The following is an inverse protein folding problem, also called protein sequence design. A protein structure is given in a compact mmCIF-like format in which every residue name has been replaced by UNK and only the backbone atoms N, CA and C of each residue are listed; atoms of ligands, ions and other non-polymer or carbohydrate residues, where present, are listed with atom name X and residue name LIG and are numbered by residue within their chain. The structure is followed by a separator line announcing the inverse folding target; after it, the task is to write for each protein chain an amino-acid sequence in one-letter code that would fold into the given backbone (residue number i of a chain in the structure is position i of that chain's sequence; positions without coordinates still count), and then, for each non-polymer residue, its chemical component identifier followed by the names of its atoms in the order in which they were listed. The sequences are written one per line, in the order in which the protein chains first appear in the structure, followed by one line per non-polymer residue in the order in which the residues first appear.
data_IF_155752058411
#
_entry.id   IF_155752058411
#
_cell.length_a   1.000
_cell.length_b   1.000
_cell.length_c   1.000
_cell.angle_alpha   90.00
_cell.angle_beta   90.00
_cell.angle_gamma   90.00
#
_symmetry.space_group_name_H-M   'P 1'
#
loop_
_entity.id
_entity.type
_entity.pdbx_description
1 polymer ?
#
# COMPACT_ATOMS: atom_id res chain seq x y z
N UNK A 1 -6.53 -12.19 12.04
CA UNK A 1 -6.37 -11.87 10.62
C UNK A 1 -5.34 -12.23 9.61
N UNK A 2 -4.07 -12.46 10.23
CA UNK A 2 -3.14 -13.66 9.46
C UNK A 2 -3.23 -14.93 8.55
N UNK A 3 -3.97 -15.52 9.72
CA UNK A 3 -4.70 -16.91 9.14
C UNK A 3 -5.49 -16.48 7.99
N UNK A 4 -6.50 -15.48 8.30
CA UNK A 4 -7.58 -15.40 7.16
C UNK A 4 -6.83 -15.07 6.05
N UNK A 5 -5.85 -14.12 6.29
CA UNK A 5 -4.62 -13.52 5.06
C UNK A 5 -4.62 -14.82 3.88
N UNK A 6 -3.83 -15.90 5.06
CA UNK A 6 -3.06 -16.91 4.30
C UNK A 6 -4.00 -17.40 3.53
N UNK A 7 -5.48 -18.39 4.42
CA UNK A 7 -5.84 -18.94 3.51
C UNK A 7 -6.86 -18.03 2.41
N UNK A 8 -7.10 -17.00 2.08
CA UNK A 8 -7.73 -15.83 1.41
C UNK A 8 -6.62 -16.16 -0.05
N UNK A 9 -5.52 -15.77 0.69
CA UNK A 9 -4.14 -15.40 -0.26
C UNK A 9 -4.34 -17.02 -1.39
N UNK A 10 -4.04 -17.97 -0.19
CA UNK A 10 -4.08 -19.20 -1.06
C UNK A 10 -5.40 -20.03 -1.82
N UNK A 11 -6.83 -19.29 -1.54
CA UNK A 11 -7.89 -19.52 -1.99
C UNK A 11 -7.92 -19.10 -3.59
N UNK A 12 -7.29 -16.99 -3.59
CA UNK A 12 -7.01 -16.87 -5.04
C UNK A 12 -5.93 -16.93 -5.58
N UNK A 13 -4.64 -17.19 -5.38
CA UNK A 13 -3.51 -17.56 -5.87
C UNK A 13 -3.21 -18.29 -6.58
N UNK A 14 -3.74 -19.26 -5.87
CA UNK A 14 -3.29 -20.76 -5.92
C UNK A 14 -4.93 -21.83 -6.28
N UNK A 15 -5.45 -22.00 -5.24
CA UNK A 15 -7.11 -22.87 -5.75
C UNK A 15 -7.81 -22.51 -6.46
N UNK A 16 -8.07 -21.47 -6.98
CA UNK A 16 -8.76 -20.77 -8.25
C UNK A 16 -8.24 -21.13 -9.39
N UNK A 17 -7.08 -20.57 -9.46
CA UNK A 17 -6.71 -21.35 -11.01
C UNK A 17 -6.34 -22.55 -11.18
N UNK A 18 -6.14 -23.25 -10.09
CA UNK A 18 -5.97 -25.12 -10.37
C UNK A 18 -7.29 -25.40 -10.82
N UNK A 19 -8.13 -24.73 -10.07
CA UNK A 19 -9.78 -25.54 -10.18
C UNK A 19 -10.32 -25.08 -11.54
N UNK A 20 -9.86 -24.35 -12.10
CA UNK A 20 -9.95 -22.95 -13.44
C UNK A 20 -9.51 -24.13 -14.43
N UNK A 21 -8.42 -24.29 -14.24
CA UNK A 21 -7.12 -25.17 -15.40
C UNK A 21 -8.14 -26.20 -15.47
N UNK A 22 -8.27 -26.97 -14.10
CA UNK A 22 -8.81 -28.39 -14.26
C UNK A 22 -10.27 -28.73 -14.94
N UNK A 23 -10.83 -27.22 -14.83
CA UNK A 23 -12.26 -27.33 -15.74
C UNK A 23 -12.22 -26.55 -17.18
N UNK A 24 -11.16 -25.97 -17.33
CA UNK A 24 -10.80 -25.84 -18.97
C UNK A 24 -9.96 -27.21 -20.00
N UNK A 25 -9.41 -28.28 -19.12
CA UNK A 25 -8.96 -29.44 -19.50
C UNK A 25 -10.58 -30.34 -19.25
N UNK A 26 -11.17 -30.46 -18.16
CA UNK A 26 -12.62 -31.05 -18.44
C UNK A 26 -13.48 -30.30 -19.15
N UNK A 27 -13.53 -29.83 -19.33
CA UNK A 27 -14.24 -28.80 -21.22
C UNK A 27 -13.91 -29.49 -22.41
N UNK A 28 -12.27 -29.55 -22.60
CA UNK A 28 -11.88 -29.92 -23.77
C UNK A 28 -12.20 -31.90 -24.02
N UNK A 29 -11.68 -32.10 -22.56
CA UNK A 29 -12.34 -33.83 -22.77
C UNK A 29 -13.78 -34.35 -22.61
N UNK A 30 -14.56 -33.40 -22.68
CA UNK A 30 -16.31 -33.47 -22.91
C UNK A 30 -16.28 -33.37 -24.60
N UNK A 31 -15.71 -32.19 -25.03
CA UNK A 31 -15.69 -31.89 -26.64
C UNK A 31 -15.14 -32.86 -27.12
N UNK A 32 -13.89 -33.53 -27.00
CA UNK A 32 -13.62 -34.38 -27.59
C UNK A 32 -14.61 -35.85 -27.64
N UNK A 33 -14.71 -36.16 -26.22
CA UNK A 33 -16.00 -37.35 -26.02
C UNK A 33 -17.19 -37.04 -26.84
N UNK A 34 -17.88 -35.94 -26.90
CA UNK A 34 -18.63 -35.61 -27.63
C UNK A 34 -18.55 -35.70 -29.58
N UNK A 35 -17.43 -35.59 -29.75
CA UNK A 35 -17.00 -35.54 -31.06
C UNK A 35 -16.46 -36.56 -31.82
N UNK A 36 -15.85 -37.75 -31.02
CA UNK A 36 -15.08 -38.53 -31.24
C UNK A 36 -15.56 -39.41 -30.71
N UNK A 37 -16.36 -39.48 -29.74
CA UNK A 37 -16.38 -41.42 -29.23
C UNK A 37 -18.27 -41.82 -29.72
N UNK A 38 -17.90 -42.83 -30.33
CA UNK A 38 -19.31 -43.58 -31.11
C UNK A 38 -20.57 -44.06 -30.15
N UNK A 39 -21.76 -43.75 -30.81
CA UNK A 39 -22.58 -44.07 -30.36
C UNK A 39 -23.14 -44.39 -28.78
N UNK A 40 -22.63 -44.81 -27.53
CA UNK A 40 -22.94 -44.93 -26.12
C UNK A 40 -23.21 -43.83 -25.87
N UNK A 41 -24.90 -44.35 -25.79
CA UNK A 41 -25.92 -42.67 -25.73
C UNK A 41 -25.98 -43.07 -24.05
N UNK A 42 -25.64 -43.73 -23.50
CA UNK A 42 -25.75 -44.15 -22.19
C UNK A 42 -24.40 -43.47 -21.39
N UNK A 43 -23.22 -43.66 -21.37
CA UNK A 43 -22.03 -43.62 -21.19
C UNK A 43 -21.38 -41.48 -21.34
N UNK A 44 -21.76 -40.94 -22.50
CA UNK A 44 -22.02 -39.93 -22.82
C UNK A 44 -22.93 -39.08 -22.19
N UNK A 45 -24.31 -39.74 -21.48
CA UNK A 45 -25.40 -39.11 -20.49
C UNK A 45 -24.53 -38.84 -19.44
N UNK A 46 -23.89 -40.63 -18.80
CA UNK A 46 -23.61 -39.77 -17.84
C UNK A 46 -22.14 -38.98 -17.66
N UNK A 47 -20.99 -39.55 -18.10
CA UNK A 47 -20.01 -38.26 -18.06
C UNK A 47 -20.36 -37.04 -18.33
N UNK A 48 -21.62 -36.47 -18.98
CA UNK A 48 -21.85 -35.27 -19.58
C UNK A 48 -22.90 -34.67 -17.92
N UNK A 49 -23.60 -35.24 -17.46
CA UNK A 49 -24.06 -35.14 -16.16
C UNK A 49 -23.40 -34.78 -15.11
N UNK A 50 -22.44 -36.05 -14.80
CA UNK A 50 -21.57 -36.20 -13.96
C UNK A 50 -20.18 -34.87 -13.88
N UNK A 51 -19.74 -33.83 -15.01
CA UNK A 51 -19.19 -33.19 -15.54
C UNK A 51 -19.83 -31.84 -15.12
N UNK A 52 -21.03 -31.52 -15.71
CA UNK A 52 -22.20 -30.33 -15.10
C UNK A 52 -22.72 -30.58 -13.59
N UNK A 53 -22.17 -31.62 -12.99
CA UNK A 53 -22.59 -31.59 -11.62
C UNK A 53 -21.34 -30.74 -10.65
N UNK A 54 -20.52 -31.67 -11.27
CA UNK A 54 -18.95 -31.24 -10.40
C UNK A 54 -18.99 -29.58 -11.06
N UNK A 55 -19.11 -29.19 -12.18
CA UNK A 55 -19.32 -27.79 -12.38
C UNK A 55 -20.29 -27.17 -11.54
N UNK A 56 -21.04 -27.00 -10.81
CA UNK A 56 -22.39 -26.66 -10.31
C UNK A 56 -21.44 -26.39 -9.00
N UNK A 57 -21.04 -27.78 -8.16
CA UNK A 57 -20.56 -27.85 -7.13
C UNK A 57 -18.90 -27.00 -7.39
N UNK A 58 -18.22 -27.19 -7.84
CA UNK A 58 -16.81 -26.07 -8.19
C UNK A 58 -17.48 -24.66 -8.18
N UNK A 59 -18.29 -24.18 -8.86
CA UNK A 59 -18.74 -23.12 -9.06
C UNK A 59 -19.60 -22.51 -7.45
N UNK A 60 -20.38 -23.61 -6.86
CA UNK A 60 -20.87 -22.88 -5.69
C UNK A 60 -19.78 -22.56 -4.87
N UNK A 61 -18.41 -23.48 -4.94
CA UNK A 61 -17.57 -23.64 -3.95
C UNK A 61 -16.93 -22.06 -4.21
N UNK A 62 -16.78 -21.64 -5.09
CA UNK A 62 -16.38 -20.56 -5.63
C UNK A 62 -16.92 -19.45 -5.19
N UNK A 63 -18.19 -19.46 -5.00
CA UNK A 63 -19.13 -18.40 -4.81
C UNK A 63 -18.99 -18.49 -3.27
N UNK A 64 -19.36 -19.17 -2.45
CA UNK A 64 -18.96 -19.35 -1.16
C UNK A 64 -17.32 -18.77 -0.53
N UNK A 65 -16.41 -19.16 -1.42
CA UNK A 65 -15.13 -18.76 -1.06
C UNK A 65 -15.07 -17.20 -1.43
N UNK A 66 -14.94 -16.56 -2.51
CA UNK A 66 -15.44 -15.01 -2.78
C UNK A 66 -16.23 -14.44 -1.79
N UNK A 67 -17.55 -14.97 -1.89
CA UNK A 67 -17.85 -14.30 -0.34
C UNK A 67 -17.05 -13.73 1.35
N UNK A 68 -16.87 -15.22 0.85
CA UNK A 68 -16.06 -15.87 2.52
C UNK A 68 -14.97 -14.61 2.23
N UNK A 69 -14.03 -14.50 1.08
CA UNK A 69 -12.65 -14.07 1.41
C UNK A 69 -12.88 -12.55 0.84
N UNK A 70 -14.19 -12.05 0.27
CA UNK A 70 -14.44 -10.40 0.02
C UNK A 70 -13.45 -9.44 0.41
N UNK A 71 -13.41 -9.23 2.00
CA UNK A 71 -12.75 -8.64 2.65
C UNK A 71 -10.72 -8.14 1.95
N UNK A 72 -10.48 -9.58 1.64
CA UNK A 72 -9.16 -9.80 1.22
C UNK A 72 -9.02 -9.14 -0.38
N UNK A 73 -9.87 -9.72 -1.29
CA UNK A 73 -9.52 -8.61 -2.35
C UNK A 73 -9.80 -7.50 -2.15
N UNK A 74 -10.54 -6.78 -1.07
CA UNK A 74 -10.50 -5.05 -0.91
C UNK A 74 -9.42 -4.10 -0.66
N UNK A 75 -8.82 -4.84 0.34
CA UNK A 75 -7.52 -4.70 0.55
C UNK A 75 -6.22 -4.88 -0.18
N UNK A 76 -6.42 -5.88 -1.15
CA UNK A 76 -5.59 -6.64 -1.98
C UNK A 76 -5.04 -5.42 -3.12
N UNK A 77 -6.32 -4.69 -3.39
CA UNK A 77 -6.62 -3.50 -4.17
C UNK A 77 -5.14 -2.11 -3.48
N UNK A 78 -5.29 -2.16 -2.70
CA UNK A 78 -4.38 -1.42 -2.04
C UNK A 78 -2.66 -1.39 -1.70
N UNK A 79 -2.39 -2.87 -2.03
CA UNK A 79 -1.03 -3.89 -1.87
C UNK A 79 -0.14 -3.13 -2.97
N UNK A 80 0.72 -2.74 -2.75
CA UNK A 80 1.83 -2.77 -4.07
C UNK A 80 3.20 -2.87 -3.47
N UNK A 81 3.94 -2.65 -4.64
CA UNK A 81 5.44 -3.15 -3.95
C UNK A 81 5.97 -2.41 -2.71
N UNK A 82 5.44 -1.06 -2.38
CA UNK A 82 5.88 -0.23 -1.20
C UNK A 82 5.75 -0.85 -0.29
N UNK A 83 4.59 -1.28 -0.02
CA UNK A 83 3.62 -2.29 0.84
C UNK A 83 4.41 -3.80 1.56
N UNK A 84 4.33 -4.27 0.29
CA UNK A 84 4.74 -5.65 0.03
C UNK A 84 5.86 -6.39 -0.51
N UNK A 85 6.78 -6.66 -0.49
CA UNK A 85 7.81 -7.27 -1.23
C UNK A 85 7.85 -8.23 -2.79
N UNK A 86 7.08 -8.98 -2.78
CA UNK A 86 6.56 -10.30 -3.19
C UNK A 86 5.29 -10.79 -3.23
N UNK A 87 4.35 -11.31 -3.96
CA UNK A 87 3.28 -11.63 -4.78
C UNK A 87 3.61 -13.13 -4.84
N UNK A 88 2.08 -13.52 -4.79
CA UNK A 88 2.34 -15.37 -4.69
C UNK A 88 1.40 -15.26 -6.61
N UNK A 89 1.87 -15.81 -7.15
CA UNK A 89 1.08 -16.31 -8.42
C UNK A 89 1.33 -17.86 -8.76
N UNK A 90 0.15 -18.24 -8.94
CA UNK A 90 -0.08 -19.85 -8.70
C UNK A 90 0.69 -20.42 -7.62
N UNK A 91 0.31 -19.76 -6.39
CA UNK A 91 1.36 -20.27 -5.44
C UNK A 91 2.62 -20.07 -5.02
N UNK A 92 3.03 -20.03 -6.10
CA UNK A 92 4.51 -19.55 -6.46
C UNK A 92 4.84 -17.86 -5.61
N UNK A 93 6.11 -17.78 -4.55
CA UNK A 93 6.49 -16.41 -4.76
C UNK A 93 7.48 -15.98 -5.79
N UNK A 94 6.86 -14.43 -6.16
CA UNK A 94 7.48 -13.47 -7.50
C UNK A 94 7.66 -12.32 -7.15
N UNK A 95 9.13 -12.34 -6.70
CA UNK A 95 9.62 -11.15 -5.80
C UNK A 95 9.20 -9.72 -6.56
N UNK A 96 9.14 -9.12 -6.44
CA UNK A 96 9.23 -7.66 -7.00
C UNK A 96 10.59 -6.63 -6.91
N UNK A 97 10.39 -6.29 -8.35
CA UNK A 97 11.72 -5.34 -8.63
C UNK A 97 12.26 -4.03 -7.31
N UNK A 98 13.54 -4.38 -6.97
CA UNK A 98 14.24 -3.50 -6.31
C UNK A 98 14.38 -1.90 -5.86
N UNK A 99 13.87 -1.90 -7.45
CA UNK A 99 14.08 -0.13 -7.56
C UNK A 99 12.50 -0.03 -7.51
N UNK A 100 11.72 -0.13 -8.00
CA UNK A 100 10.25 -0.19 -7.99
C UNK A 100 9.75 0.34 -6.58
N UNK A 101 10.31 -1.17 -5.37
CA UNK A 101 9.93 -1.05 -4.49
C UNK A 101 10.81 0.10 -3.81
N UNK A 102 11.50 0.78 -3.86
CA UNK A 102 12.08 1.81 -3.16
C UNK A 102 11.66 2.68 -3.63
N UNK A 103 10.76 3.45 -4.78
CA UNK A 103 9.96 4.33 -5.14
C UNK A 103 8.42 4.00 -4.82
N UNK A 104 8.39 3.21 -4.41
CA UNK A 104 6.87 3.18 -4.32
C UNK A 104 6.74 3.98 -2.05
N UNK A 105 7.41 3.26 -1.89
CA UNK A 105 7.91 3.48 -0.65
C UNK A 105 7.71 4.40 -0.28
N UNK A 106 8.29 5.55 -1.28
CA UNK A 106 8.54 7.13 -1.00
C UNK A 106 7.22 7.54 -1.97
N UNK A 107 6.13 7.12 -2.00
CA UNK A 107 5.38 7.41 -3.18
C UNK A 107 4.33 8.51 -1.92
N UNK A 108 3.73 9.98 -2.95
CA UNK A 108 3.00 10.28 -1.58
C UNK A 108 1.42 9.55 -1.63
N UNK A 109 1.09 8.57 -2.34
CA UNK A 109 -0.16 8.07 -1.45
C UNK A 109 0.31 6.59 -0.97
N UNK A 110 1.40 6.78 0.05
CA UNK A 110 1.29 5.38 0.76
C UNK A 110 0.71 5.79 1.66
N UNK A 111 0.26 6.88 2.33
CA UNK A 111 -0.42 7.30 3.59
C UNK A 111 -1.97 6.57 3.59
N UNK A 112 -2.53 7.11 2.06
CA UNK A 112 -4.01 6.60 1.54
C UNK A 112 -3.92 5.08 1.42
N UNK A 113 -2.99 3.98 1.01
CA UNK A 113 -2.71 2.93 0.57
C UNK A 113 -3.06 2.22 2.48
N UNK A 114 -1.61 2.19 2.86
CA UNK A 114 -1.84 1.95 4.57
C UNK A 114 -2.79 2.12 5.59
N UNK A 115 -3.31 3.32 5.03
CA UNK A 115 -4.66 3.48 5.93
C UNK A 115 -5.89 2.88 5.50
N UNK A 116 -6.24 1.96 4.62
CA UNK A 116 -6.97 1.31 4.07
C UNK A 116 -6.60 -0.23 4.31
N UNK A 117 -5.60 -0.75 5.18
CA UNK A 117 -5.07 -1.78 5.61
C UNK A 117 -5.31 -2.38 6.54
N UNK A 118 -6.22 -2.97 7.39
CA UNK A 118 -6.20 -3.54 8.46
C UNK A 118 -4.94 -4.15 9.51
N UNK A 119 -4.32 -4.57 8.71
CA UNK A 119 -2.91 -4.98 9.07
C UNK A 119 -2.17 -4.04 9.47
N UNK A 120 -2.28 -2.72 9.27
CA UNK A 120 -1.37 -1.53 9.58
C UNK A 120 -2.53 -0.79 10.69
N UNK A 121 -1.71 -0.19 12.05
CA UNK A 121 -1.82 1.21 12.63
C UNK A 121 -1.03 2.24 12.30
N UNK A 122 -1.65 3.04 12.24
CA UNK A 122 -1.16 4.42 12.23
C UNK A 122 -0.84 4.48 14.25
N UNK A 123 0.30 5.23 13.50
CA UNK A 123 0.97 6.35 14.84
C UNK A 123 1.62 7.12 14.75
N UNK A 124 1.17 8.20 15.63
CA UNK A 124 1.53 10.03 15.74
C UNK A 124 3.43 10.00 15.65
N UNK A 125 4.09 10.44 15.03
CA UNK A 125 5.45 10.58 15.81
C UNK A 125 5.74 12.21 15.61
N UNK A 126 6.37 12.27 16.44
CA UNK A 126 7.13 13.45 16.91
C UNK A 126 8.40 14.32 16.84
N UNK A 127 8.73 14.69 16.16
CA UNK A 127 10.26 15.01 16.42
C UNK A 127 10.64 16.70 16.33
N UNK A 128 11.70 16.79 17.04
CA UNK A 128 11.98 18.43 17.19
C UNK A 128 12.19 19.06 16.25
N UNK A 129 11.53 20.23 16.03
CA UNK A 129 11.86 21.31 14.66
C UNK A 129 12.80 22.80 15.06
N UNK A 130 14.12 22.91 15.52
CA UNK A 130 15.00 23.80 15.72
C UNK A 130 14.94 24.58 15.03
N UNK A 131 14.10 24.84 13.31
CA UNK A 131 14.51 25.83 12.61
C UNK A 131 13.41 27.00 12.69
N UNK A 132 14.05 28.46 12.15
CA UNK A 132 13.68 29.54 12.25
C UNK A 132 12.56 29.60 11.43
N UNK A 133 11.13 30.15 11.89
CA UNK A 133 11.04 30.48 10.97
C UNK A 133 10.82 32.33 10.14
N UNK A 134 10.26 32.01 8.83
CA UNK A 134 10.97 32.84 7.84
C UNK A 134 10.06 33.92 7.40
N UNK A 135 8.69 32.74 7.73
CA UNK A 135 7.65 33.22 7.29
C UNK A 135 6.49 32.27 6.14
N UNK A 136 5.37 32.70 5.76
CA UNK A 136 4.81 32.21 4.49
C UNK A 136 4.36 32.83 3.11
N UNK A 137 3.97 32.36 2.40
CA UNK A 137 3.47 32.68 1.23
C UNK A 137 2.94 31.91 0.48
N UNK A 138 1.62 31.81 0.36
CA UNK A 138 0.39 31.07 0.12
C UNK A 138 -0.04 29.48 0.94
N UNK A 139 0.12 28.56 0.64
CA UNK A 139 0.60 27.25 1.64
C UNK A 139 1.97 26.77 2.02
N UNK A 140 3.18 27.84 1.31
CA UNK A 140 4.26 27.37 1.53
C UNK A 140 4.93 28.20 3.04
N UNK A 141 5.74 27.56 3.72
CA UNK A 141 5.80 27.74 4.82
C UNK A 141 7.74 28.28 4.50
N UNK A 142 8.77 28.87 5.05
CA UNK A 142 9.87 28.74 4.83
C UNK A 142 10.83 28.82 6.32
N UNK A 143 11.94 28.36 6.20
CA UNK A 143 12.41 27.95 7.50
C UNK A 143 13.96 27.87 7.18
N UNK A 144 15.02 28.70 8.05
CA UNK A 144 16.41 29.15 7.77
C UNK A 144 16.87 27.59 8.88
N UNK A 145 18.25 27.77 8.20
CA UNK A 145 19.22 26.82 8.84
C UNK A 145 20.55 26.90 8.38
N UNK A 146 21.89 26.24 9.53
CA UNK A 146 23.01 26.92 9.33
C UNK A 146 23.82 27.49 10.31
N UNK A 147 24.85 27.62 10.56
CA UNK A 147 25.91 28.86 11.56
C UNK A 147 25.41 30.27 11.53
N UNK A 148 24.65 30.64 10.21
CA UNK A 148 24.86 32.09 9.72
C UNK A 148 23.23 32.15 9.34
N UNK A 149 22.17 31.22 9.32
CA UNK A 149 21.42 31.03 8.54
C UNK A 149 20.91 31.53 7.04
N UNK A 150 22.31 31.41 6.76
CA UNK A 150 22.20 31.13 4.99
C UNK A 150 21.94 30.39 4.55
N UNK A 151 20.98 29.06 4.85
CA UNK A 151 20.06 28.35 3.67
C UNK A 151 18.99 28.85 4.14
N UNK A 152 17.81 28.25 3.14
CA UNK A 152 16.73 27.89 3.92
C UNK A 152 15.97 26.29 3.24
N UNK A 153 14.87 26.49 3.58
CA UNK A 153 13.93 24.96 3.00
C UNK A 153 12.52 25.15 2.98
N UNK A 154 11.29 25.33 2.46
CA UNK A 154 10.35 25.01 2.41
C UNK A 154 9.80 23.87 2.58
N UNK A 155 8.37 24.17 3.10
CA UNK A 155 7.83 23.09 3.55
C UNK A 155 5.94 23.44 3.03
N UNK A 156 5.33 22.85 2.45
CA UNK A 156 4.26 23.27 1.60
C UNK A 156 3.49 22.60 2.24
N UNK A 157 2.10 22.61 2.98
CA UNK A 157 1.52 22.15 4.34
C UNK A 157 0.98 23.14 5.02
N UNK A 158 0.04 22.68 6.14
CA UNK A 158 -0.66 23.29 7.34
C UNK A 158 0.47 23.58 8.35
N UNK A 159 0.26 24.20 8.71
CA UNK A 159 1.17 24.87 10.04
C UNK A 159 0.20 24.80 10.99
N UNK A 160 0.47 24.46 11.91
CA UNK A 160 -0.83 25.02 13.57
C UNK A 160 0.34 25.30 14.59
N UNK A 161 -0.30 26.75 15.01
CA UNK A 161 0.02 27.39 15.73
C UNK A 161 -0.35 26.88 17.45
N UNK A 162 0.45 26.78 18.13
CA UNK A 162 0.61 26.75 19.76
C UNK A 162 1.33 27.30 20.71
N UNK A 163 1.04 27.45 21.75
CA UNK A 163 1.41 28.42 23.01
C UNK A 163 3.17 28.39 23.00
N UNK A 164 3.42 26.75 22.64
CA UNK A 164 4.91 26.29 23.03
C UNK A 164 5.56 25.23 22.36
N UNK A 165 4.65 24.61 21.80
CA UNK A 165 5.43 23.57 21.00
C UNK A 165 6.10 23.76 19.79
N UNK A 166 7.24 23.33 19.42
CA UNK A 166 7.68 23.67 18.26
C UNK A 166 8.46 21.89 17.87
N UNK A 167 7.66 21.56 17.15
CA UNK A 167 7.88 20.29 16.46
C UNK A 167 7.29 19.80 15.18
N UNK A 168 7.63 19.04 14.54
CA UNK A 168 7.46 18.48 13.23
C UNK A 168 6.83 17.06 13.85
N UNK A 169 5.18 17.01 12.39
CA UNK A 169 4.44 16.36 13.32
C UNK A 169 4.07 15.08 11.87
N UNK A 170 3.96 13.65 11.90
CA UNK A 170 3.63 12.83 11.09
C UNK A 170 3.21 11.64 11.66
N UNK A 171 2.75 11.11 10.53
CA UNK A 171 2.32 9.45 10.77
C UNK A 171 2.95 8.60 10.28
N UNK A 172 3.40 7.03 10.93
CA UNK A 172 3.98 6.59 10.61
C UNK A 172 2.96 4.96 10.70
N UNK A 173 3.14 4.02 9.53
CA UNK A 173 2.61 3.11 9.41
C UNK A 173 3.21 1.88 10.53
N UNK A 174 2.81 0.67 11.33
CA UNK A 174 3.36 -0.31 11.87
C UNK A 174 2.28 -1.79 11.90
N UNK A 175 3.14 -2.64 11.69
CA UNK A 175 2.39 -4.09 10.89
C UNK A 175 1.67 -4.26 12.56
N UNK A 176 0.39 -4.76 12.69
CA UNK A 176 -0.69 -5.12 14.01
C UNK A 176 -0.14 -5.98 14.20
N UNK A 177 0.42 -7.24 13.75
CA UNK A 177 0.88 -8.68 13.95
C UNK A 177 2.12 -8.59 12.78
N UNK A 178 3.99 -8.53 13.65
CA UNK A 178 4.45 -9.38 13.43
C UNK A 178 4.57 -10.37 12.06
N UNK A 179 3.92 -11.37 12.51
CA UNK A 179 3.54 -12.24 11.49
C UNK A 179 4.04 -11.92 9.81
N UNK A 180 3.18 -11.13 9.94
CA UNK A 180 2.88 -10.24 8.20
C UNK A 180 4.06 -10.07 7.51
N UNK A 181 5.09 -9.88 8.28
CA UNK A 181 6.58 -9.46 7.86
C UNK A 181 7.10 -10.65 6.80
N UNK A 182 6.59 -11.99 7.45
CA UNK A 182 7.08 -13.23 7.50
C UNK A 182 6.97 -13.40 5.63
N UNK A 183 5.78 -12.87 5.35
CA UNK A 183 5.16 -12.72 4.32
C UNK A 183 5.24 -11.60 3.06
N UNK A 184 6.19 -11.39 3.17
CA UNK A 184 6.71 -10.03 2.70
C UNK A 184 6.50 -8.80 2.86
N UNK A 185 5.31 -8.52 3.93
CA UNK A 185 4.55 -6.75 4.42
C UNK A 185 5.92 -6.07 5.01
N UNK A 186 5.79 -4.64 4.90
CA UNK A 186 7.20 -3.64 5.42
C UNK A 186 6.48 -4.02 7.03
N UNK A 187 7.68 -3.28 7.74
CA UNK A 187 7.25 -3.55 9.17
C UNK A 187 6.63 -2.36 9.59
N UNK A 188 7.18 -1.12 9.04
CA UNK A 188 7.30 0.22 9.30
C UNK A 188 7.36 1.09 8.23
N UNK A 189 6.63 1.61 8.17
CA UNK A 189 6.42 2.73 7.26
C UNK A 189 7.94 3.90 7.22
N UNK A 190 7.90 5.18 6.19
CA UNK A 190 8.53 5.99 6.90
C UNK A 190 7.45 7.09 7.25
N UNK A 191 8.14 7.78 8.40
CA UNK A 191 7.34 8.65 8.45
C UNK A 191 6.45 9.75 7.50
N UNK A 192 5.32 10.00 7.51
CA UNK A 192 4.43 10.77 6.34
C UNK A 192 4.70 12.02 6.95
N UNK A 193 4.64 13.08 6.67
CA UNK A 193 4.41 14.50 7.16
C UNK A 193 2.67 14.98 7.16
N UNK A 194 2.39 15.32 8.65
CA UNK A 194 0.94 15.86 8.47
C UNK A 194 1.39 17.57 8.79
N UNK A 195 1.69 17.75 9.55
CA UNK A 195 1.94 19.06 9.84
C UNK A 195 2.99 19.46 10.69
N UNK A 196 3.14 21.49 10.75
CA UNK A 196 4.54 21.63 12.27
C UNK A 196 3.95 22.23 13.13
N UNK A 197 3.81 22.17 14.00
CA UNK A 197 3.43 22.85 15.25
C UNK A 197 4.78 24.10 15.66
N UNK A 198 4.17 25.41 15.59
CA UNK A 198 5.19 26.84 15.97
C UNK A 198 4.24 26.92 17.11
N UNK A 199 5.45 27.90 17.94
CA UNK A 199 4.60 28.85 18.94
C UNK A 199 3.77 30.56 17.98
N UNK A 200 2.74 30.55 18.36
CA UNK A 200 2.00 31.71 18.20
C UNK A 200 2.63 32.84 17.75
N UNK A 201 3.68 33.38 18.53
CA UNK A 201 4.87 34.04 19.21
C UNK A 201 5.64 34.39 17.64
N UNK A 202 5.80 33.13 17.10
CA UNK A 202 6.29 33.34 15.55
C UNK A 202 5.67 33.91 14.57
N UNK A 203 4.47 33.99 14.71
CA UNK A 203 4.29 34.24 13.46
C UNK A 203 4.39 35.63 12.98
N UNK A 204 4.86 35.67 11.44
CA UNK A 204 5.20 36.83 10.83
C UNK A 204 5.03 37.02 9.32
N UNK A 205 5.02 38.19 8.63
CA UNK A 205 5.47 38.08 7.35
C UNK A 205 6.36 37.45 6.60
N UNK A 206 6.59 37.67 5.34
CA UNK A 206 7.60 36.55 4.58
C UNK A 206 8.95 37.75 4.77
N UNK A 207 10.02 36.94 5.22
CA UNK A 207 11.00 38.08 5.36
C UNK A 207 11.73 37.89 3.50
N UNK A 208 12.72 38.98 3.11
CA UNK A 208 13.19 38.81 1.88
C UNK A 208 14.43 37.51 1.41
N UNK A 209 13.65 36.44 0.90
CA UNK A 209 14.43 35.07 0.97
C UNK A 209 15.70 35.54 -0.24
N UNK A 210 16.16 36.82 -0.66
CA UNK A 210 17.47 36.84 -1.59
C UNK A 210 18.65 36.65 -1.11
N UNK A 211 18.78 36.65 0.30
CA UNK A 211 19.76 36.44 0.95
C UNK A 211 19.97 34.83 1.02
N UNK A 212 19.72 34.06 0.83
CA UNK A 212 19.24 32.55 1.64
C UNK A 212 19.54 32.04 -0.01
N UNK A 213 20.39 31.05 0.55
CA UNK A 213 19.85 29.58 -0.90
C UNK A 213 19.30 28.39 -0.31
N UNK A 214 17.94 28.53 -1.07
CA UNK A 214 16.93 27.28 -1.05
C UNK A 214 17.48 25.93 -1.21
N UNK A 215 16.69 25.28 -0.21
CA UNK A 215 17.27 23.69 -0.77
C UNK A 215 16.36 23.04 -0.37
N UNK A 216 16.03 21.60 -0.63
CA UNK A 216 14.71 20.82 -0.56
C UNK A 216 14.75 20.41 0.88
N UNK A 217 13.66 20.48 1.34
CA UNK A 217 13.43 19.59 2.40
C UNK A 217 13.96 18.32 2.72
N UNK A 218 13.81 17.65 1.77
CA UNK A 218 14.47 15.98 1.72
C UNK A 218 16.05 15.94 1.84
N UNK A 219 16.53 17.21 2.05
CA UNK A 219 18.05 17.02 2.50
C UNK A 219 17.82 17.32 3.55
N UNK A 220 16.95 17.55 4.75
CA UNK A 220 17.31 17.44 6.13
C UNK A 220 16.20 16.17 6.90
N UNK A 221 15.54 16.49 6.27
CA UNK A 221 14.65 15.18 6.74
C UNK A 221 14.14 14.00 5.26
N UNK A 222 15.82 13.38 5.03
CA UNK A 222 16.03 12.28 4.25
C UNK A 222 14.51 11.02 4.40
N UNK A 223 14.42 10.67 5.40
CA UNK A 223 13.75 9.91 5.75
C UNK A 223 12.20 10.05 6.20
N UNK A 224 11.37 11.47 6.06
CA UNK A 224 10.76 11.43 5.81
C UNK A 224 9.68 11.74 4.60
N UNK A 225 8.67 11.23 4.10
CA UNK A 225 7.64 11.65 2.96
C UNK A 225 7.04 13.14 3.36
N UNK A 226 6.84 13.59 2.19
CA UNK A 226 6.79 14.85 2.04
C UNK A 226 5.65 15.06 0.66
N UNK A 227 4.48 14.53 1.27
CA UNK A 227 3.32 14.45 0.14
C UNK A 227 3.46 15.86 -1.03
N UNK A 228 3.48 17.21 -0.21
CA UNK A 228 2.89 18.16 -1.60
C UNK A 228 4.20 18.78 -1.84
N UNK A 229 5.16 18.45 -1.91
CA UNK A 229 6.36 19.35 -2.21
C UNK A 229 7.10 19.40 -3.75
N UNK A 230 6.36 19.12 -4.66
CA UNK A 230 6.46 19.32 -6.13
C UNK A 230 6.95 20.81 -6.52
N UNK A 231 7.80 21.01 -7.08
CA UNK A 231 8.20 22.29 -7.21
C UNK A 231 7.00 23.20 -8.68
#
# INVERSE_FOLDING_TARGET
MFEFWIEAERFYTFIMPVVIIAYVFLIGVIILIYTYAERIKLRRRVTVITVLTATLLASGYFLFGHFQYRQWVQQNDFIHPGIREYSYILGIRTDEDRGLVRVFRRSSNIYGQMSELDMYEARTVEEDFPYNYLGSRDSTHYFSFGEDEQFAFRIRGDVTWTEDRRELVGTEFHLTDERFETIGFVPYSAPIFETVYLPEEEQRELVNLSDYQIVSVSRLYAEWIFPNQSN
#
